data_IF_792366207189
#
_entry.id   IF_792366207189
#
_cell.length_a   1.000
_cell.length_b   1.000
_cell.length_c   1.000
_cell.angle_alpha   90.00
_cell.angle_beta   90.00
_cell.angle_gamma   90.00
#
_symmetry.space_group_name_H-M   'P 1'
#
loop_
_entity.id
_entity.type
_entity.pdbx_description
1 polymer ?
#
# COMPACT_ATOMS: atom_id res chain seq x y z
N UNK A 1 -19.80 -14.21 4.77
CA UNK A 1 -18.87 -14.13 3.91
C UNK A 1 -19.01 -14.01 2.48
N UNK A 2 -19.54 -15.17 1.39
CA UNK A 2 -19.93 -14.81 0.37
C UNK A 2 -21.01 -13.44 0.51
N UNK A 3 -22.21 -13.67 1.54
CA UNK A 3 -23.59 -12.64 1.52
C UNK A 3 -22.60 -11.32 1.42
N UNK A 4 -21.51 -11.10 2.17
CA UNK A 4 -21.13 -9.71 2.53
C UNK A 4 -20.17 -8.84 0.96
N UNK A 5 -19.92 -9.87 0.08
CA UNK A 5 -19.25 -9.78 -2.13
C UNK A 5 -19.92 -9.29 -2.27
N UNK A 6 -20.34 -8.03 -3.15
CA UNK A 6 -21.02 -7.59 -4.01
C UNK A 6 -21.10 -8.66 -5.39
N UNK A 7 -19.77 -9.39 -5.67
CA UNK A 7 -19.89 -9.95 -6.39
C UNK A 7 -20.23 -11.67 -5.80
N UNK A 8 -20.35 -12.13 -5.18
CA UNK A 8 -20.05 -13.49 -4.79
C UNK A 8 -18.57 -14.49 -4.82
N UNK A 9 -17.99 -13.40 -4.92
CA UNK A 9 -16.25 -14.17 -4.89
C UNK A 9 -16.01 -14.02 -3.69
N UNK A 10 -15.19 -15.15 -3.40
CA UNK A 10 -14.08 -15.05 -2.20
C UNK A 10 -12.87 -15.80 -2.68
N UNK A 11 -11.59 -14.81 -2.06
CA UNK A 11 -10.16 -15.01 -1.97
C UNK A 11 -9.71 -16.06 -0.79
N UNK A 12 -8.97 -17.37 -1.22
CA UNK A 12 -8.72 -18.01 -0.12
C UNK A 12 -7.22 -18.20 -0.02
N UNK A 13 -6.49 -17.91 0.88
CA UNK A 13 -4.76 -17.62 0.69
C UNK A 13 -4.04 -18.38 1.67
N UNK A 14 -2.99 -18.67 1.16
CA UNK A 14 -2.20 -18.95 2.20
C UNK A 14 -1.92 -18.38 4.12
N UNK A 15 -1.97 -18.90 4.76
CA UNK A 15 -1.21 -18.24 6.01
C UNK A 15 -0.20 -17.08 5.98
N UNK A 16 -0.05 -16.27 6.12
CA UNK A 16 0.58 -14.93 6.66
C UNK A 16 1.03 -14.52 7.81
N UNK A 17 0.30 -15.08 8.66
CA UNK A 17 0.74 -14.66 10.19
C UNK A 17 1.75 -14.48 10.81
N UNK A 18 1.58 -13.09 11.21
CA UNK A 18 3.06 -12.94 11.77
C UNK A 18 3.85 -12.23 10.80
N UNK A 19 4.04 -12.16 9.84
CA UNK A 19 4.67 -11.34 8.71
C UNK A 19 4.58 -10.13 8.90
N UNK A 20 5.85 -9.07 8.52
CA UNK A 20 5.90 -7.86 8.15
C UNK A 20 4.97 -7.30 7.48
N UNK A 21 3.67 -6.29 8.58
CA UNK A 21 2.93 -5.65 7.05
C UNK A 21 3.17 -4.19 6.77
N UNK A 22 3.25 -3.61 5.46
CA UNK A 22 3.50 -2.38 4.59
C UNK A 22 2.62 -2.07 4.44
N UNK A 23 2.54 -0.53 3.80
CA UNK A 23 1.88 0.01 2.99
C UNK A 23 2.40 1.28 2.22
N UNK A 24 1.93 1.57 0.68
CA UNK A 24 2.21 2.55 -0.10
C UNK A 24 1.96 3.30 -0.47
N UNK A 25 1.81 4.84 -0.44
CA UNK A 25 1.22 5.32 -0.97
C UNK A 25 1.90 6.23 -2.37
N UNK A 26 0.74 5.89 -3.22
CA UNK A 26 1.72 6.26 -4.33
C UNK A 26 0.23 6.86 -5.55
N UNK A 27 1.09 8.00 -5.80
CA UNK A 27 0.62 9.08 -6.99
C UNK A 27 1.66 8.88 -8.38
N UNK A 28 0.36 8.66 -9.30
CA UNK A 28 0.86 8.70 -10.92
C UNK A 28 0.06 9.69 -11.57
N UNK A 29 0.71 10.50 -12.65
CA UNK A 29 0.47 11.09 -13.97
C UNK A 29 0.20 10.69 -14.71
N UNK A 30 -0.39 11.09 -15.94
CA UNK A 30 -0.75 10.53 -17.22
C UNK A 30 0.72 10.77 -17.57
N UNK A 31 1.73 11.51 -17.81
CA UNK A 31 3.08 11.63 -18.42
C UNK A 31 3.94 10.21 -17.56
N UNK A 32 3.53 9.58 -16.71
CA UNK A 32 3.74 8.35 -16.16
C UNK A 32 4.77 8.43 -14.78
N UNK A 33 4.55 10.04 -14.63
CA UNK A 33 5.73 10.31 -13.44
C UNK A 33 4.93 9.84 -12.08
N UNK A 34 5.22 9.06 -11.46
CA UNK A 34 5.10 7.92 -10.45
C UNK A 34 6.23 8.26 -9.09
N UNK A 35 5.66 8.94 -7.71
CA UNK A 35 6.49 8.88 -7.05
C UNK A 35 5.63 7.93 -5.97
N UNK A 36 6.49 8.03 -4.54
CA UNK A 36 6.26 6.85 -3.19
C UNK A 36 5.84 8.46 -2.12
N UNK A 37 4.39 8.85 -2.24
CA UNK A 37 4.33 9.59 -0.68
C UNK A 37 4.63 9.35 0.58
N UNK A 38 4.36 8.48 0.75
CA UNK A 38 4.76 7.81 2.44
C UNK A 38 4.48 6.21 1.99
N UNK A 39 5.59 5.88 2.94
CA UNK A 39 5.59 4.37 3.12
C UNK A 39 5.14 4.39 4.85
N UNK A 40 4.36 3.22 5.25
CA UNK A 40 3.38 2.60 6.70
C UNK A 40 4.55 1.59 6.86
N UNK A 41 4.74 1.56 8.01
CA UNK A 41 4.92 0.21 8.69
C UNK A 41 4.22 -0.01 9.72
N UNK A 42 3.30 -1.21 9.64
CA UNK A 42 2.70 -1.64 10.69
C UNK A 42 3.06 -2.26 12.05
N UNK A 43 2.58 -2.30 13.17
CA UNK A 43 3.21 -2.29 14.39
C UNK A 43 3.10 -3.42 14.90
N UNK A 44 1.90 -3.78 14.47
CA UNK A 44 1.35 -5.20 14.27
C UNK A 44 1.22 -5.94 13.21
N UNK A 45 1.47 -7.12 13.41
CA UNK A 45 2.11 -8.14 12.23
C UNK A 45 0.50 -8.18 11.18
N UNK A 46 0.74 -9.04 10.29
CA UNK A 46 -0.17 -9.49 9.13
C UNK A 46 -1.05 -10.72 10.01
N UNK A 47 -2.34 -9.88 10.01
CA UNK A 47 -3.02 -11.19 10.26
C UNK A 47 -4.19 -10.26 11.77
N UNK A 48 -3.94 -8.79 11.68
CA UNK A 48 -4.06 -7.37 12.43
C UNK A 48 -4.72 -7.15 11.08
N UNK A 49 -5.53 -6.66 11.04
CA UNK A 49 -6.08 -5.73 9.68
C UNK A 49 -5.63 -3.69 10.13
N UNK A 50 -4.80 -4.24 9.03
CA UNK A 50 -4.14 -2.76 9.25
C UNK A 50 -4.88 -0.91 9.78
N UNK A 51 -6.19 -1.05 9.34
CA UNK A 51 -7.36 0.07 10.20
C UNK A 51 -7.30 -0.10 12.09
N UNK A 52 -6.81 -1.12 12.37
CA UNK A 52 -7.41 -1.77 13.58
C UNK A 52 -5.80 -1.78 14.21
N UNK A 53 -4.86 -1.95 13.33
CA UNK A 53 -3.00 -1.97 13.67
C UNK A 53 -2.68 -0.72 14.34
N UNK A 54 -1.68 -0.26 14.70
CA UNK A 54 -0.47 0.67 15.05
C UNK A 54 -0.06 0.62 14.27
N UNK A 55 0.05 1.67 13.39
CA UNK A 55 1.08 1.76 12.55
C UNK A 55 2.17 3.41 12.26
N UNK A 56 3.65 3.24 11.75
CA UNK A 56 4.34 4.60 11.80
C UNK A 56 4.44 4.64 10.51
N UNK A 57 5.07 5.96 9.87
CA UNK A 57 5.72 6.65 9.18
C UNK A 57 6.60 6.69 9.61
N UNK A 58 7.72 6.95 8.60
CA UNK A 58 7.94 5.90 7.52
C UNK A 58 8.25 5.05 8.17
N UNK A 59 8.44 3.70 6.83
CA UNK A 59 8.74 2.71 7.54
C UNK A 59 10.52 2.15 8.18
N UNK A 60 10.23 1.42 8.81
CA UNK A 60 11.83 1.26 9.87
C UNK A 60 12.15 0.65 9.85
N UNK A 61 12.27 -0.77 9.49
CA UNK A 61 13.06 -2.25 9.22
C UNK A 61 13.27 -2.59 8.33
N UNK A 62 12.91 -1.62 6.99
CA UNK A 62 13.55 -2.10 5.93
C UNK A 62 15.26 -1.53 5.49
N UNK A 63 15.83 -2.56 4.90
CA UNK A 63 17.21 -2.18 4.20
C UNK A 63 16.71 -1.04 3.24
N UNK A 64 17.39 -0.18 2.84
CA UNK A 64 17.14 0.74 1.69
C UNK A 64 16.97 -0.01 -0.05
N UNK A 65 17.74 -1.55 0.29
CA UNK A 65 17.52 -2.50 -0.70
C UNK A 65 16.21 -2.83 -1.01
N UNK A 66 15.31 -3.28 0.49
CA UNK A 66 14.16 -3.97 0.44
C UNK A 66 13.36 -3.09 0.12
N UNK A 67 13.38 -1.29 0.61
CA UNK A 67 12.90 -0.31 0.47
C UNK A 67 11.95 -0.35 -1.27
N UNK A 68 13.77 -0.23 -2.05
CA UNK A 68 13.72 -0.12 -3.35
C UNK A 68 12.89 -1.05 -4.12
N UNK A 69 13.16 -1.94 -4.20
CA UNK A 69 12.12 -3.52 -4.11
C UNK A 69 10.66 -3.14 -3.62
N UNK A 70 10.13 -2.67 -2.90
CA UNK A 70 9.10 -2.36 -2.65
C UNK A 70 8.24 -1.17 -3.62
N UNK A 71 9.08 -0.52 -3.36
CA UNK A 71 8.84 0.91 -4.29
C UNK A 71 8.54 0.60 -5.73
N UNK A 72 9.70 -0.17 -6.17
CA UNK A 72 9.44 -0.42 -7.55
C UNK A 72 8.00 -1.65 -8.29
N UNK A 73 7.60 -2.20 -6.88
CA UNK A 73 6.71 -3.03 -6.97
C UNK A 73 4.99 -2.54 -7.06
N UNK A 74 5.31 -1.27 -6.30
CA UNK A 74 3.99 -0.24 -5.80
C UNK A 74 3.50 0.39 -7.02
N UNK A 75 5.21 0.86 -7.36
CA UNK A 75 4.49 1.57 -8.92
C UNK A 75 4.41 0.33 -10.29
N UNK A 76 5.19 -0.99 -10.04
CA UNK A 76 4.56 -1.92 -11.20
C UNK A 76 3.22 -2.03 -11.22
N UNK A 77 2.31 -2.28 -9.75
CA UNK A 77 0.98 -2.45 -9.58
C UNK A 77 0.12 -1.45 -10.12
N UNK A 78 0.18 -0.22 -9.83
CA UNK A 78 -0.55 1.20 -10.64
C UNK A 78 -0.08 1.13 -11.83
N UNK A 79 0.65 0.58 -12.33
CA UNK A 79 1.16 0.61 -13.98
C UNK A 79 -0.12 -0.56 -14.67
N UNK A 80 0.45 -1.69 -13.93
CA UNK A 80 -0.60 -2.72 -14.09
C UNK A 80 -2.21 -2.71 -14.26
N UNK A 81 -2.72 -2.35 -13.44
CA UNK A 81 -4.02 -1.76 -12.52
C UNK A 81 -4.72 -0.80 -13.33
N UNK A 82 -3.98 0.24 -14.42
CA UNK A 82 -4.40 1.27 -14.95
C UNK A 82 -4.46 2.40 -14.34
N UNK A 83 -4.15 2.47 -12.99
CA UNK A 83 -3.72 3.95 -12.55
C UNK A 83 -3.12 5.05 -12.84
N UNK A 84 -3.32 5.91 -13.70
CA UNK A 84 -3.00 6.67 -14.84
C UNK A 84 -3.17 8.32 -14.18
N UNK A 85 -4.07 8.38 -13.42
CA UNK A 85 -4.30 10.15 -12.79
C UNK A 85 -4.83 10.22 -11.43
N UNK A 86 -3.92 9.88 -10.75
CA UNK A 86 -4.60 9.68 -8.96
C UNK A 86 -3.66 8.81 -8.10
N UNK A 87 -4.01 8.79 -7.39
CA UNK A 87 -3.50 8.07 -5.48
C UNK A 87 -3.76 6.73 -5.53
N UNK A 88 -3.06 5.55 -5.25
CA UNK A 88 -3.64 4.70 -4.64
C UNK A 88 -2.51 4.14 -3.50
N UNK A 89 -2.93 3.26 -3.04
CA UNK A 89 -2.83 2.77 -1.75
C UNK A 89 -2.24 1.09 -2.63
N UNK A 90 -1.17 0.30 -2.15
CA UNK A 90 -0.57 -0.94 -2.26
C UNK A 90 -0.04 -1.72 -1.17
N UNK A 91 -0.34 -2.49 -0.69
CA UNK A 91 -0.26 -3.38 0.40
C UNK A 91 1.19 -4.62 0.35
N UNK A 92 1.77 -4.84 1.08
CA UNK A 92 2.70 -5.91 1.11
C UNK A 92 2.89 -7.10 2.56
N UNK A 93 3.40 -7.79 2.45
CA UNK A 93 3.62 -8.45 3.21
C UNK A 93 5.16 -8.93 3.10
N UNK A 94 5.95 -9.32 4.12
CA UNK A 94 7.62 -9.83 4.55
C UNK A 94 7.52 -10.35 5.15
N UNK A 95 8.27 -11.36 4.94
CA UNK A 95 8.40 -13.00 5.67
C UNK A 95 9.73 -12.12 6.51
N UNK A 96 10.08 -11.87 7.55
CA UNK A 96 11.26 -11.67 8.02
C UNK A 96 12.20 -12.19 8.91
N UNK A 97 11.93 -13.84 8.10
CA UNK A 97 13.37 -14.43 8.49
C UNK A 97 14.10 -14.88 6.99
N UNK A 98 12.92 -14.96 5.71
CA UNK A 98 13.90 -14.93 4.15
C UNK A 98 13.38 -13.40 3.24
N UNK A 99 13.01 -12.35 3.81
CA UNK A 99 12.88 -11.08 2.97
C UNK A 99 12.06 -11.61 1.82
N UNK A 100 10.88 -13.00 1.43
CA UNK A 100 10.24 -13.05 0.67
C UNK A 100 9.01 -11.81 1.05
N UNK A 101 8.61 -10.96 -0.29
CA UNK A 101 7.84 -10.11 -0.02
C UNK A 101 6.52 -10.80 -1.34
N UNK A 102 5.58 -10.27 -0.41
CA UNK A 102 3.97 -10.33 -1.48
C UNK A 102 3.14 -9.31 -1.52
N UNK A 103 2.53 -9.10 -2.75
CA UNK A 103 1.52 -8.30 -2.69
C UNK A 103 0.23 -8.48 -1.95
N UNK A 104 -0.31 -7.77 -1.50
CA UNK A 104 -1.67 -8.66 -0.72
C UNK A 104 -2.50 -7.93 -1.33
N UNK A 105 -2.95 -6.76 -0.98
CA UNK A 105 -4.09 -5.58 -2.08
C UNK A 105 -3.54 -4.13 -2.82
N UNK A 106 -4.55 -3.86 -3.70
CA UNK A 106 -3.97 -2.40 -3.98
C UNK A 106 -5.82 -2.02 -3.75
N UNK A 107 -5.66 -0.44 -3.85
CA UNK A 107 -6.41 0.71 -3.48
C UNK A 107 -6.27 1.17 -4.72
N UNK A 108 -7.28 1.51 -5.72
CA UNK A 108 -7.23 2.57 -6.59
C UNK A 108 -8.13 3.36 -6.29
N UNK A 109 -7.85 3.97 -5.36
CA UNK A 109 -8.53 5.58 -4.67
C UNK A 109 -7.91 5.64 -3.62
N UNK A 110 -8.00 7.04 -3.35
CA UNK A 110 -8.07 7.71 -1.79
C UNK A 110 -8.03 6.39 -0.60
N UNK A 111 -7.30 6.38 0.18
CA UNK A 111 -7.75 5.61 1.50
C UNK A 111 -7.81 6.72 2.89
N UNK A 112 -7.86 5.55 3.97
CA UNK A 112 -7.63 6.28 5.26
C UNK A 112 -6.04 6.08 5.46
N UNK A 113 -5.94 5.56 4.98
CA UNK A 113 -3.97 5.44 5.30
C UNK A 113 -3.84 6.88 3.89
N UNK A 114 -4.26 7.23 3.27
CA UNK A 114 -3.80 8.28 2.24
C UNK A 114 -4.08 9.39 3.20
N UNK A 115 -5.00 9.60 3.92
CA UNK A 115 -5.41 10.87 4.68
C UNK A 115 -4.08 10.65 6.07
N UNK A 116 -4.15 9.72 6.83
CA UNK A 116 -2.96 9.92 7.09
C UNK A 116 -1.37 9.80 6.86
N UNK A 117 -0.99 9.30 5.74
CA UNK A 117 0.23 9.93 5.00
C UNK A 117 0.38 11.63 4.48
N UNK A 118 -1.33 11.66 4.30
CA UNK A 118 -1.52 13.61 3.82
C UNK A 118 -0.83 13.97 5.07
N UNK A 119 -1.34 13.82 6.45
CA UNK A 119 -0.72 14.32 7.64
C UNK A 119 0.59 14.26 8.52
N UNK A 120 0.98 12.82 7.96
CA UNK A 120 2.38 12.55 8.35
C UNK A 120 3.36 13.46 7.53
N UNK A 121 3.09 13.56 5.85
CA UNK A 121 4.51 14.16 5.18
C UNK A 121 3.52 15.77 5.17
N UNK A 122 2.65 16.12 5.04
CA UNK A 122 2.33 17.42 4.40
C UNK A 122 1.45 17.19 3.49
N UNK A 123 1.77 16.26 2.56
CA UNK A 123 1.58 16.47 0.87
C UNK A 123 0.03 16.13 0.73
N UNK A 124 -0.62 17.08 0.27
CA UNK A 124 -2.02 16.83 0.06
C UNK A 124 -2.64 15.59 -1.09
N UNK A 125 -2.23 14.62 -0.55
CA UNK A 125 -2.70 13.67 -2.04
C UNK A 125 -4.23 13.71 -2.75
N UNK A 126 -4.75 14.12 -1.93
CA UNK A 126 -6.78 14.05 -2.38
C UNK A 126 -6.74 14.85 -3.18
N UNK A 127 -6.14 16.44 -2.73
CA UNK A 127 -6.06 17.32 -3.68
C UNK A 127 -4.57 17.44 -5.03
N UNK A 128 -4.02 16.52 -5.30
CA UNK A 128 -3.04 16.59 -6.22
C UNK A 128 -3.93 15.66 -7.08
N UNK A 129 -4.19 14.12 -6.37
CA UNK A 129 -4.93 13.45 -7.42
C UNK A 129 -6.44 13.84 -7.72
N UNK A 130 -7.33 14.50 -7.69
CA UNK A 130 -8.19 15.36 -8.24
C UNK A 130 -7.79 16.34 -9.01
N UNK A 131 -6.27 17.39 -8.51
CA UNK A 131 -5.75 17.88 -9.93
C UNK A 131 -5.04 17.21 -11.34
N UNK A 132 -5.28 15.76 -11.02
CA UNK A 132 -4.78 14.70 -11.86
C UNK A 132 -6.01 13.95 -12.60
N UNK A 133 -6.65 14.11 -12.37
CA UNK A 133 -7.93 13.63 -13.07
C UNK A 133 -8.11 14.14 -14.24
#
# INVERSE_FOLDING_TARGET
GLDLSPTKELLIDESLIGWKEYEMEVVRDKKDNCIIVCSIENFDPMGVHTGDSITVAPAQTLTDKEYQIMRNASLAVLREIGVETGGSNVQFGICPDTGRMVVIEMNPRVSRSSALASKATGFPIAKIAAKLA
#
